data_IF_423984209399
#
_entry.id   IF_423984209399
#
_cell.length_a   1.000
_cell.length_b   1.000
_cell.length_c   1.000
_cell.angle_alpha   90.00
_cell.angle_beta   90.00
_cell.angle_gamma   90.00
#
_symmetry.space_group_name_H-M   'P 1'
#
loop_
_entity.id
_entity.type
_entity.pdbx_description
1 polymer ?
#
# COMPACT_ATOMS: atom_id res chain seq x y z
N UNK A 1 46.95 20.08 -31.78
CA UNK A 1 47.21 18.64 -31.34
C UNK A 1 46.04 18.66 -30.80
N UNK A 2 44.45 18.72 -30.96
CA UNK A 2 43.96 17.67 -32.01
C UNK A 2 44.19 16.30 -31.14
N UNK A 3 42.76 15.84 -30.30
CA UNK A 3 42.31 14.78 -30.70
C UNK A 3 41.51 14.44 -29.83
N UNK A 4 40.02 14.49 -30.10
CA UNK A 4 38.51 14.32 -29.57
C UNK A 4 38.77 12.42 -29.58
N UNK A 5 37.69 12.44 -28.41
CA UNK A 5 37.95 10.74 -28.21
C UNK A 5 36.70 10.31 -27.61
N UNK A 6 35.54 10.52 -28.76
CA UNK A 6 34.23 10.12 -27.98
C UNK A 6 34.19 8.14 -28.14
N UNK A 7 32.95 7.69 -27.42
CA UNK A 7 32.59 6.48 -27.26
C UNK A 7 33.69 5.45 -26.11
N UNK A 8 33.09 4.44 -26.09
CA UNK A 8 31.50 3.51 -25.46
C UNK A 8 30.67 3.65 -24.51
N UNK A 9 29.48 3.60 -24.23
CA UNK A 9 28.62 3.34 -23.69
C UNK A 9 28.57 1.84 -23.92
N UNK A 10 28.67 0.67 -22.53
CA UNK A 10 29.08 -0.48 -22.42
C UNK A 10 28.52 -0.73 -20.94
N UNK A 11 27.24 -1.39 -20.81
CA UNK A 11 27.23 -2.22 -19.62
C UNK A 11 25.66 -1.56 -18.87
N UNK A 12 24.52 -1.48 -19.44
CA UNK A 12 23.30 -1.70 -19.01
C UNK A 12 22.63 -2.74 -18.41
N UNK A 13 22.53 -2.93 -17.16
CA UNK A 13 22.28 -4.54 -16.74
C UNK A 13 21.68 -4.50 -14.81
N UNK A 14 21.18 -3.87 -14.50
CA UNK A 14 20.26 -4.00 -13.24
C UNK A 14 21.63 -3.17 -11.84
N UNK A 15 21.27 -1.80 -11.75
CA UNK A 15 20.88 -1.01 -10.17
C UNK A 15 19.78 -1.50 -10.29
N UNK A 16 20.03 -2.53 -9.07
CA UNK A 16 18.64 -2.21 -8.20
C UNK A 16 19.85 -1.71 -6.96
N UNK A 17 19.63 -1.21 -6.21
CA UNK A 17 20.16 -0.55 -5.29
C UNK A 17 21.04 1.08 -4.93
N UNK A 18 20.12 1.40 -4.72
CA UNK A 18 20.70 2.68 -3.22
C UNK A 18 20.94 3.83 -4.43
N UNK A 19 20.10 5.27 -4.54
CA UNK A 19 20.50 6.37 -4.63
C UNK A 19 19.56 7.29 -3.71
N UNK A 20 19.67 6.69 -2.05
CA UNK A 20 19.41 7.77 -1.00
C UNK A 20 20.72 8.71 -0.78
N UNK A 21 21.56 8.97 -1.15
CA UNK A 21 22.57 9.98 -0.77
C UNK A 21 22.19 11.42 -1.39
N UNK A 22 21.46 12.22 -1.44
CA UNK A 22 21.66 14.12 -0.91
C UNK A 22 21.35 14.68 0.04
N UNK A 23 22.15 14.67 0.92
CA UNK A 23 22.05 15.54 2.02
C UNK A 23 21.18 17.16 1.84
N UNK A 24 19.97 17.10 2.47
CA UNK A 24 19.61 18.20 3.07
C UNK A 24 19.47 17.79 4.62
N UNK A 25 20.85 18.68 5.20
CA UNK A 25 20.62 18.94 6.70
C UNK A 25 19.42 20.24 6.74
N UNK A 26 18.69 20.33 8.11
CA UNK A 26 17.46 21.24 8.30
C UNK A 26 16.06 21.00 8.22
N UNK A 27 15.79 20.65 9.30
CA UNK A 27 14.17 20.90 9.55
C UNK A 27 13.70 19.19 9.23
N UNK A 28 12.91 18.92 10.22
CA UNK A 28 12.10 18.53 11.16
C UNK A 28 12.60 17.58 12.22
N UNK A 29 12.50 17.85 13.74
CA UNK A 29 12.26 17.38 14.98
C UNK A 29 10.82 17.35 14.93
N UNK A 30 9.97 16.34 13.89
CA UNK A 30 8.92 16.27 14.36
C UNK A 30 9.15 14.38 15.23
N UNK A 31 9.26 14.80 16.00
CA UNK A 31 9.94 13.37 17.31
C UNK A 31 8.23 12.94 17.35
N UNK A 32 8.38 12.19 16.27
CA UNK A 32 6.47 11.54 16.59
C UNK A 32 6.40 11.24 18.57
N UNK A 33 5.45 11.49 18.53
CA UNK A 33 4.93 11.48 20.26
C UNK A 33 4.44 9.73 20.66
N UNK A 34 4.29 9.00 19.54
CA UNK A 34 3.88 7.72 19.50
C UNK A 34 3.92 7.31 17.95
N UNK A 35 3.69 6.48 17.85
CA UNK A 35 3.68 5.27 16.96
C UNK A 35 2.48 4.26 16.32
N UNK A 36 2.49 4.08 15.70
CA UNK A 36 0.69 3.51 15.00
C UNK A 36 1.67 2.65 13.78
N UNK A 37 0.86 1.44 13.93
CA UNK A 37 0.62 0.54 12.88
C UNK A 37 -0.98 0.56 11.99
N UNK A 38 -0.49 0.62 10.60
CA UNK A 38 -1.43 0.19 9.57
C UNK A 38 -1.33 -0.71 8.89
N UNK A 39 -2.67 -1.87 9.35
CA UNK A 39 -2.31 -3.02 8.98
C UNK A 39 -3.60 -3.00 8.03
N UNK A 40 -2.44 -4.04 7.11
CA UNK A 40 -2.93 -3.98 5.61
C UNK A 40 -2.96 -5.25 5.33
N UNK A 41 -4.25 -5.87 5.16
CA UNK A 41 -4.40 -7.33 4.36
C UNK A 41 -4.68 -7.46 2.87
N UNK A 42 -3.45 -8.07 2.12
CA UNK A 42 -4.11 -8.40 0.89
C UNK A 42 -3.81 -9.71 0.12
N UNK A 43 -4.31 -9.88 -0.73
CA UNK A 43 -4.39 -11.24 -1.75
C UNK A 43 -2.82 -11.79 -2.11
N UNK A 44 -2.37 -12.68 -2.04
CA UNK A 44 -1.07 -13.55 -2.32
C UNK A 44 -0.59 -13.05 -3.24
N UNK A 45 -1.31 -12.63 -4.24
CA UNK A 45 -0.91 -12.27 -5.89
C UNK A 45 -0.28 -10.91 -5.85
N UNK A 46 -0.45 -9.99 -5.10
CA UNK A 46 -0.22 -8.61 -4.75
C UNK A 46 0.81 -8.17 -4.07
N UNK A 47 1.37 -9.40 -3.03
CA UNK A 47 2.27 -9.10 -1.83
C UNK A 47 3.70 -8.70 -1.88
N UNK A 48 4.14 -9.15 -3.19
CA UNK A 48 5.45 -8.12 -3.51
C UNK A 48 5.24 -7.10 -3.79
N UNK A 49 4.80 -6.07 -5.01
CA UNK A 49 4.65 -4.83 -5.02
C UNK A 49 4.26 -4.33 -4.36
N UNK A 50 2.92 -4.77 -3.65
CA UNK A 50 2.56 -3.82 -1.81
C UNK A 50 3.61 -3.71 -1.35
N UNK A 51 4.21 -4.46 -0.64
CA UNK A 51 5.38 -4.86 0.30
C UNK A 51 6.35 -3.48 -0.23
N UNK A 52 6.89 -3.44 -1.77
CA UNK A 52 7.71 -2.47 -2.21
C UNK A 52 6.93 -1.21 -1.61
N UNK A 53 5.82 -1.08 -2.31
CA UNK A 53 5.04 0.60 -1.75
C UNK A 53 5.08 0.65 -0.36
N UNK A 54 4.79 -0.56 0.40
CA UNK A 54 4.65 0.01 1.96
C UNK A 54 6.06 0.92 2.91
N UNK A 55 7.34 -0.03 1.89
CA UNK A 55 8.70 -0.05 2.26
C UNK A 55 8.88 1.62 2.06
N UNK A 56 8.46 2.13 0.91
CA UNK A 56 8.65 3.37 0.18
C UNK A 56 8.33 4.09 1.54
N UNK A 57 7.04 4.04 1.97
CA UNK A 57 6.16 4.57 3.09
C UNK A 57 6.52 4.19 4.10
N UNK A 58 7.00 3.81 4.58
CA UNK A 58 7.65 3.19 5.78
C UNK A 58 9.09 4.47 5.97
N UNK A 59 9.93 4.54 5.30
CA UNK A 59 11.16 5.22 4.67
C UNK A 59 10.65 6.72 4.33
N UNK A 60 9.10 7.16 4.58
CA UNK A 60 9.25 8.77 4.28
C UNK A 60 8.57 9.32 5.40
N UNK A 61 8.80 8.96 6.60
CA UNK A 61 8.48 9.34 7.81
C UNK A 61 6.64 9.88 7.80
N UNK A 62 6.20 9.14 7.61
CA UNK A 62 4.66 9.41 6.98
C UNK A 62 4.06 10.23 8.63
N UNK A 63 4.05 11.13 8.87
CA UNK A 63 2.58 11.48 9.74
C UNK A 63 1.51 11.51 9.39
N UNK A 64 0.52 11.14 10.54
CA UNK A 64 -0.91 11.07 10.79
C UNK A 64 -1.57 11.89 12.33
N UNK A 65 -1.26 12.99 11.98
CA UNK A 65 -1.72 13.52 12.77
C UNK A 65 -0.35 14.21 13.87
N UNK A 66 -0.32 12.70 15.12
CA UNK A 66 0.98 12.75 15.86
C UNK A 66 1.49 11.76 16.07
N UNK A 67 1.22 10.76 15.24
CA UNK A 67 1.80 9.10 15.11
C UNK A 67 2.47 9.09 13.96
N UNK A 68 4.06 8.49 13.84
CA UNK A 68 4.44 7.92 13.21
C UNK A 68 3.75 6.29 12.54
N UNK A 69 2.74 6.68 11.34
CA UNK A 69 2.54 5.59 10.86
C UNK A 69 3.28 4.45 10.25
N UNK A 70 3.93 3.26 10.77
CA UNK A 70 4.12 2.25 9.76
C UNK A 70 3.29 1.39 9.23
N UNK A 71 3.38 1.09 7.61
CA UNK A 71 2.84 0.05 7.20
C UNK A 71 2.88 -1.25 7.05
N UNK A 72 2.06 -2.36 7.76
CA UNK A 72 1.92 -3.50 8.08
C UNK A 72 1.49 -4.22 6.76
N UNK A 73 2.04 -5.10 5.67
CA UNK A 73 1.22 -5.76 4.97
C UNK A 73 1.28 -7.37 5.24
N UNK A 74 -0.02 -8.20 5.11
CA UNK A 74 -0.07 -9.41 5.48
C UNK A 74 -1.02 -10.27 4.47
N UNK A 75 -0.35 -10.90 4.02
CA UNK A 75 -1.09 -11.81 2.71
C UNK A 75 -1.74 -12.96 3.67
N UNK A 76 -3.27 -13.15 2.76
CA UNK A 76 -4.59 -13.98 3.26
C UNK A 76 -5.13 -14.24 1.66
N UNK A 77 -5.46 -15.89 1.97
CA UNK A 77 -6.43 -16.06 0.62
C UNK A 77 -7.94 -14.98 1.08
N UNK A 78 -8.28 -14.30 -0.47
CA UNK A 78 -9.22 -13.25 -0.38
C UNK A 78 -10.56 -13.84 0.33
N UNK A 79 -10.82 -15.10 -0.10
CA UNK A 79 -12.03 -15.66 0.03
C UNK A 79 -12.34 -15.68 1.95
N UNK A 80 -11.28 -16.42 2.70
CA UNK A 80 -11.69 -16.53 3.97
C UNK A 80 -11.12 -15.37 4.40
N UNK A 81 -10.55 -14.24 3.97
CA UNK A 81 -10.27 -12.43 3.97
C UNK A 81 -11.70 -12.23 4.03
N UNK A 82 -12.33 -12.33 3.41
CA UNK A 82 -13.55 -11.92 3.28
C UNK A 82 -14.29 -12.45 4.18
N UNK A 83 -14.78 -13.48 4.44
CA UNK A 83 -15.55 -14.30 5.27
C UNK A 83 -15.02 -13.36 6.41
N UNK A 84 -13.96 -13.93 7.05
CA UNK A 84 -13.31 -13.09 8.28
C UNK A 84 -13.76 -11.79 8.51
N UNK A 85 -14.15 -10.91 7.64
CA UNK A 85 -13.97 -9.57 7.97
C UNK A 85 -15.75 -9.39 8.01
N UNK A 86 -16.44 -9.87 7.28
CA UNK A 86 -18.06 -9.97 7.29
C UNK A 86 -18.53 -10.62 9.06
N UNK A 87 -17.47 -11.70 9.24
CA UNK A 87 -18.24 -12.25 10.39
C UNK A 87 -17.42 -11.31 11.65
N UNK A 88 -16.41 -10.75 11.27
CA UNK A 88 -15.76 -9.76 12.55
C UNK A 88 -16.81 -8.89 13.26
N UNK A 89 -16.99 -10.27 14.36
CA UNK A 89 -17.46 -8.53 16.38
C UNK A 89 -16.03 -7.45 15.79
N UNK A 90 -16.80 -6.29 16.58
CA UNK A 90 -16.36 -4.85 17.22
C UNK A 90 -15.15 -5.28 17.94
N UNK A 91 -14.76 -6.62 18.90
CA UNK A 91 -13.68 -6.70 20.08
C UNK A 91 -12.68 -7.53 19.62
N UNK A 92 -12.45 -7.22 18.15
CA UNK A 92 -11.09 -7.47 17.60
C UNK A 92 -10.24 -6.19 16.58
N UNK A 93 -9.25 -6.05 16.83
CA UNK A 93 -8.48 -5.74 15.44
C UNK A 93 -8.54 -6.16 14.71
N UNK A 94 -8.88 -5.21 13.41
CA UNK A 94 -9.45 -5.97 11.82
C UNK A 94 -8.94 -4.99 11.19
N UNK A 95 -7.92 -4.88 10.18
CA UNK A 95 -6.93 -4.57 9.01
C UNK A 95 -8.44 -3.10 8.57
N UNK A 96 -7.33 -2.39 8.27
CA UNK A 96 -7.97 -0.57 8.21
C UNK A 96 -8.09 -0.82 6.43
N UNK A 97 -7.23 -1.42 5.68
CA UNK A 97 -7.16 -1.77 4.71
C UNK A 97 -7.41 -3.08 4.15
N UNK A 98 -8.16 -3.87 3.03
CA UNK A 98 -7.93 -4.67 2.62
C UNK A 98 -8.39 -4.61 0.88
N UNK A 99 -6.91 -5.30 0.49
CA UNK A 99 -7.28 -5.88 -1.30
C UNK A 99 -7.36 -6.93 -1.50
N UNK A 100 -8.38 -7.65 -1.76
CA UNK A 100 -8.67 -8.83 -2.37
C UNK A 100 -8.48 -9.15 -3.99
N UNK A 101 -8.23 -10.56 -4.45
CA UNK A 101 -8.09 -10.62 -5.77
C UNK A 101 -9.14 -9.56 -6.71
N UNK A 102 -10.44 -9.46 -6.11
CA UNK A 102 -11.55 -8.71 -7.55
C UNK A 102 -12.66 -7.96 -6.52
N UNK A 103 -13.30 -7.77 -7.18
CA UNK A 103 -14.26 -6.70 -6.91
C UNK A 103 -15.77 -7.63 -5.90
N UNK A 104 -15.84 -8.62 -7.04
CA UNK A 104 -16.43 -9.47 -6.20
C UNK A 104 -16.50 -10.13 -5.39
N UNK A 105 -15.32 -9.97 -4.49
CA UNK A 105 -14.70 -10.63 -3.53
C UNK A 105 -14.96 -9.13 -1.93
N UNK A 106 -14.74 -8.25 -2.84
CA UNK A 106 -15.86 -6.70 -2.07
C UNK A 106 -17.33 -6.84 -2.05
N UNK A 107 -17.52 -7.04 -3.61
CA UNK A 107 -19.37 -7.35 -3.17
C UNK A 107 -19.79 -8.00 -2.65
N UNK A 108 -19.73 -9.52 -2.33
CA UNK A 108 -19.22 -10.21 -1.01
C UNK A 108 -19.91 -9.45 0.50
N UNK A 109 -18.50 -8.90 0.75
CA UNK A 109 -18.84 -8.46 1.93
C UNK A 109 -19.54 -7.17 1.86
N UNK A 110 -19.56 -6.61 1.27
CA UNK A 110 -20.44 -5.13 1.03
C UNK A 110 -22.50 -5.76 1.25
N UNK A 111 -23.14 -7.08 0.08
CA UNK A 111 -23.65 -7.60 0.78
C UNK A 111 -23.97 -8.21 2.18
N UNK A 112 -22.98 -8.56 3.14
CA UNK A 112 -22.46 -8.83 4.38
C UNK A 112 -22.83 -8.10 5.66
N UNK A 113 -22.13 -6.69 5.17
CA UNK A 113 -21.56 -5.74 5.77
C UNK A 113 -21.43 -4.19 5.07
N UNK A 114 -22.07 -3.73 4.17
CA UNK A 114 -21.59 -2.48 3.56
C UNK A 114 -21.31 -1.41 4.47
N UNK A 115 -22.20 -1.61 5.79
CA UNK A 115 -21.25 -0.05 6.77
C UNK A 115 -19.49 -0.64 7.22
N UNK A 116 -19.18 -0.91 7.21
CA UNK A 116 -17.77 -1.93 7.29
C UNK A 116 -16.84 -0.86 5.69
N UNK A 117 -17.45 -0.55 4.96
CA UNK A 117 -16.77 0.06 3.58
C UNK A 117 -16.77 1.18 3.68
N UNK A 118 -15.60 1.93 4.13
CA UNK A 118 -15.72 3.56 4.30
C UNK A 118 -16.12 4.39 2.67
N UNK A 119 -15.84 3.45 1.60
CA UNK A 119 -15.86 4.33 -0.11
C UNK A 119 -15.75 3.15 -0.82
N UNK A 120 -16.15 3.97 -2.02
CA UNK A 120 -16.28 3.16 -3.47
C UNK A 120 -14.23 2.53 -3.48
N UNK A 121 -14.74 1.48 -3.61
CA UNK A 121 -12.92 0.64 -4.23
C UNK A 121 -12.78 0.91 -5.16
N UNK A 122 -11.14 1.41 -5.32
CA UNK A 122 -10.41 1.75 -6.16
C UNK A 122 -9.22 0.37 -6.82
N UNK A 123 -9.31 -0.02 -7.92
CA UNK A 123 -8.36 -1.04 -8.33
C UNK A 123 -6.81 -0.62 -8.46
N UNK A 124 -6.14 -1.45 -7.69
CA UNK A 124 -4.98 -0.86 -7.69
C UNK A 124 -4.32 -0.80 -9.17
N UNK A 125 -4.34 -2.29 -9.70
CA UNK A 125 -4.42 -2.61 -11.10
C UNK A 125 -5.44 -2.07 -12.19
N UNK A 126 -4.57 -1.76 -13.31
CA UNK A 126 -5.28 -1.36 -14.44
C UNK A 126 -5.83 -2.32 -14.91
N UNK A 127 -6.26 -2.64 -16.29
CA UNK A 127 -6.27 -3.26 -17.45
C UNK A 127 -6.03 -4.96 -17.38
N UNK A 128 -5.11 -5.11 -16.43
CA UNK A 128 -4.22 -6.26 -16.08
C UNK A 128 -4.60 -7.43 -15.86
N UNK A 129 -3.78 -8.43 -15.68
CA UNK A 129 -4.71 -10.23 -14.71
C UNK A 129 -4.71 -9.86 -13.75
N UNK A 130 -6.05 -9.38 -13.00
CA UNK A 130 -6.49 -9.25 -11.52
C UNK A 130 -6.87 -7.64 -11.35
N UNK A 131 -7.90 -7.98 -10.68
CA UNK A 131 -8.81 -6.09 -10.59
C UNK A 131 -8.37 -5.77 -9.04
N UNK A 132 -7.78 -6.31 -8.19
CA UNK A 132 -6.95 -5.78 -6.81
C UNK A 132 -7.75 -4.66 -6.24
N UNK A 133 -9.07 -4.38 -5.98
CA UNK A 133 -9.43 -3.70 -5.25
C UNK A 133 -8.92 -2.44 -4.37
N UNK A 134 -8.65 -1.31 -4.38
CA UNK A 134 -8.20 -1.37 -2.48
C UNK A 134 -9.65 -0.91 -1.66
N UNK A 135 -9.89 -1.56 -1.07
CA UNK A 135 -10.73 -1.29 0.34
C UNK A 135 -10.04 -0.50 1.00
N UNK A 136 -11.02 0.50 1.80
CA UNK A 136 -10.62 0.88 3.15
C UNK A 136 -12.16 0.33 4.05
N UNK A 137 -11.51 -0.36 5.24
CA UNK A 137 -12.44 -0.96 5.93
C UNK A 137 -12.59 -0.04 7.26
N UNK A 138 -13.91 0.49 7.80
CA UNK A 138 -14.04 1.34 9.08
C UNK A 138 -14.88 0.26 10.06
N UNK A 139 -15.15 1.59 11.12
CA UNK A 139 -16.25 1.07 11.94
C UNK A 139 -15.46 0.48 12.99
N UNK A 140 -16.08 -0.48 13.90
CA UNK A 140 -15.33 -0.75 14.96
C UNK A 140 -14.62 -1.98 15.11
N UNK A 141 -12.86 -2.03 15.74
CA UNK A 141 -11.52 -2.70 15.35
C UNK A 141 -11.06 -2.16 14.16
N UNK A 142 -11.66 -0.73 13.60
CA UNK A 142 -10.03 0.41 13.23
C UNK A 142 -10.14 1.29 14.23
N UNK A 143 -9.41 1.64 14.55
CA UNK A 143 -9.24 3.65 15.73
C UNK A 143 -8.93 4.60 14.44
N UNK A 144 -9.11 5.53 14.90
CA UNK A 144 -9.54 6.95 14.07
C UNK A 144 -8.36 7.10 13.19
N UNK A 145 -7.07 6.58 13.91
CA UNK A 145 -5.73 7.35 13.40
C UNK A 145 -5.51 5.54 12.06
N UNK A 146 -5.67 4.53 12.49
CA UNK A 146 -5.97 3.67 11.06
C UNK A 146 -7.31 4.34 10.26
N UNK A 147 -7.71 4.39 9.86
CA UNK A 147 -9.00 5.38 9.30
C UNK A 147 -8.40 6.08 8.59
N UNK A 148 -8.20 6.95 9.23
CA UNK A 148 -7.12 8.54 8.19
C UNK A 148 -5.74 7.99 7.59
N UNK A 149 -5.33 6.91 8.29
CA UNK A 149 -3.92 6.51 7.65
C UNK A 149 -4.31 5.43 6.48
N UNK A 150 -5.24 4.61 6.15
CA UNK A 150 -6.06 4.39 5.22
C UNK A 150 -6.01 5.17 4.22
N UNK A 151 -7.13 6.07 4.17
CA UNK A 151 -7.14 7.26 3.87
C UNK A 151 -5.92 7.78 2.94
N UNK A 152 -4.90 7.76 3.49
CA UNK A 152 -3.38 8.66 3.19
C UNK A 152 -2.89 7.51 2.23
N UNK A 153 -2.95 6.01 2.74
CA UNK A 153 -2.01 5.10 2.42
C UNK A 153 -2.79 4.98 1.21
N UNK A 154 -4.08 4.96 0.73
CA UNK A 154 -4.68 5.02 -0.59
C UNK A 154 -4.26 6.15 -1.50
N UNK A 155 -4.49 7.01 -1.01
CA UNK A 155 -3.79 8.66 -2.00
C UNK A 155 -2.27 8.02 -2.32
N UNK A 156 -1.80 7.62 -1.29
CA UNK A 156 -0.23 7.31 -1.74
C UNK A 156 -0.30 6.06 -2.76
N UNK A 157 -0.58 5.00 -2.86
CA UNK A 157 -0.58 3.87 -3.42
C UNK A 157 -1.04 4.38 -5.44
N UNK A 158 -1.98 5.29 -5.13
CA UNK A 158 -2.54 6.20 -6.43
C UNK A 158 -1.68 6.86 -6.88
N UNK A 159 -0.72 7.17 -6.77
CA UNK A 159 0.48 8.17 -6.92
C UNK A 159 0.99 7.48 -8.49
N UNK A 160 1.08 8.19 -9.83
CA UNK A 160 1.12 7.58 -10.74
C UNK A 160 2.45 7.14 -10.58
N UNK A 161 3.61 7.15 -10.01
CA UNK A 161 4.85 6.49 -9.82
C UNK A 161 4.72 5.36 -9.03
N UNK A 162 3.83 4.87 -8.38
CA UNK A 162 3.42 3.64 -7.47
C UNK A 162 2.80 2.62 -8.39
N UNK A 163 1.55 3.05 -9.13
CA UNK A 163 0.75 2.58 -10.14
C UNK A 163 1.75 1.82 -11.05
N UNK A 164 2.60 2.28 -11.70
CA UNK A 164 3.53 1.89 -12.01
C UNK A 164 4.15 0.32 -11.71
N UNK A 165 4.54 0.59 -10.60
CA UNK A 165 4.83 -0.45 -9.65
C UNK A 165 4.29 -2.16 -9.77
N UNK A 166 3.05 -2.17 -9.99
CA UNK A 166 1.58 -3.08 -9.71
C UNK A 166 1.79 -3.60 -11.31
N UNK A 167 1.82 -2.39 -12.53
CA UNK A 167 1.57 -2.99 -13.93
C UNK A 167 2.29 -3.26 -14.42
N UNK A 168 3.72 -3.69 -13.57
CA UNK A 168 4.64 -4.44 -13.95
C UNK A 168 4.75 -6.02 -13.82
N UNK A 169 3.17 -6.30 -12.94
CA UNK A 169 2.34 -8.38 -12.84
C UNK A 169 2.62 -8.25 -14.35
N UNK A 170 2.12 -7.53 -15.24
CA UNK A 170 1.88 -8.34 -16.81
C UNK A 170 2.81 -8.43 -18.09
N UNK A 171 4.28 -8.16 -17.09
CA UNK A 171 5.45 -8.59 -18.03
C UNK A 171 5.47 -10.34 -18.17
N UNK A 172 5.68 -10.93 -18.74
CA UNK A 172 6.20 -12.55 -18.73
C UNK A 172 7.52 -13.14 -18.73
#
# INVERSE_FOLDING_TARGET
MVAAGLLAIGGVGWVWGTNAMNTRAEAQSQECEEHSTLHVLADEGIIDPLEAVAEEWNAGDEVVRAHCVTVQVTSANSEIAGETLAEADTDRDIPAVWIPASTGQVDTLADARSERIAAEPESVTGDGDGDYPLVRIQGPGVDDVQERAAQKFHTFVFEPDRRAVFDTLDEP
#
